data_IF_320517370624
#
_entry.id   IF_320517370624
#
_cell.length_a   1.000
_cell.length_b   1.000
_cell.length_c   1.000
_cell.angle_alpha   90.00
_cell.angle_beta   90.00
_cell.angle_gamma   90.00
#
_symmetry.space_group_name_H-M   'P 1'
#
loop_
_entity.id
_entity.type
_entity.pdbx_description
1 polymer ?
#
# COMPACT_ATOMS: atom_id res chain seq x y z
N UNK A 1 -25.08 14.34 -0.87
CA UNK A 1 -25.10 13.28 0.33
C UNK A 1 -23.78 12.92 1.08
N UNK A 2 -23.95 13.11 2.62
CA UNK A 2 -22.85 12.62 3.14
C UNK A 2 -22.00 11.14 3.48
N UNK A 3 -20.84 10.91 3.28
CA UNK A 3 -20.11 9.90 3.34
C UNK A 3 -19.36 9.94 4.66
N UNK A 4 -19.26 9.00 5.73
CA UNK A 4 -18.58 8.69 6.30
C UNK A 4 -17.86 7.68 6.54
N UNK A 5 -17.10 6.99 6.67
CA UNK A 5 -16.02 5.56 6.71
C UNK A 5 -15.47 5.60 7.73
N UNK A 6 -15.97 4.10 8.94
CA UNK A 6 -15.18 4.33 10.01
C UNK A 6 -14.59 2.99 10.18
N UNK A 7 -13.73 2.35 11.10
CA UNK A 7 -13.28 1.30 11.59
C UNK A 7 -13.54 1.01 13.11
N UNK A 8 -14.37 1.90 13.64
CA UNK A 8 -15.56 1.50 15.06
C UNK A 8 -15.38 -0.04 15.17
N UNK A 9 -15.36 -0.66 15.84
CA UNK A 9 -15.97 -1.84 16.41
C UNK A 9 -17.52 -1.87 16.64
N UNK A 10 -18.28 -2.82 16.87
CA UNK A 10 -19.95 -2.62 16.50
C UNK A 10 -20.28 -2.26 17.43
N UNK A 11 -19.99 -2.76 18.82
CA UNK A 11 -20.19 -1.54 20.34
C UNK A 11 -20.10 -0.43 20.27
N UNK A 12 -19.13 0.33 19.70
CA UNK A 12 -18.73 1.95 19.66
C UNK A 12 -19.82 2.26 18.88
N UNK A 13 -20.03 1.84 17.38
CA UNK A 13 -20.68 1.83 16.47
C UNK A 13 -22.27 2.33 17.17
N UNK A 14 -22.77 1.27 17.57
CA UNK A 14 -24.07 1.33 18.22
C UNK A 14 -24.84 2.29 19.40
N UNK A 15 -23.42 2.70 19.85
CA UNK A 15 -23.51 3.97 20.80
C UNK A 15 -23.26 5.59 20.17
N UNK A 16 -22.82 5.51 18.81
CA UNK A 16 -22.31 6.67 17.99
C UNK A 16 -23.47 6.72 16.58
N UNK A 17 -23.75 5.52 16.37
CA UNK A 17 -24.87 5.39 14.76
C UNK A 17 -25.71 6.71 14.72
N UNK A 18 -26.41 7.35 16.04
CA UNK A 18 -27.34 8.53 16.19
C UNK A 18 -26.79 9.72 15.68
N UNK A 19 -25.63 10.05 15.80
CA UNK A 19 -24.63 11.45 15.41
C UNK A 19 -24.66 10.92 13.98
N UNK A 20 -24.61 9.88 13.06
CA UNK A 20 -24.54 9.97 11.60
C UNK A 20 -25.35 9.68 10.60
N UNK A 21 -27.18 9.61 11.23
CA UNK A 21 -28.10 9.27 10.88
C UNK A 21 -28.56 9.61 9.27
N UNK A 22 -28.08 10.98 9.34
CA UNK A 22 -27.65 10.88 8.02
C UNK A 22 -26.42 11.47 7.23
N UNK A 23 -26.11 10.26 7.34
CA UNK A 23 -24.56 9.97 6.37
C UNK A 23 -24.50 8.33 6.12
N UNK A 24 -24.28 8.31 4.78
CA UNK A 24 -23.97 6.95 4.25
C UNK A 24 -22.99 6.13 5.32
N UNK A 25 -23.15 5.35 5.84
CA UNK A 25 -21.84 4.85 6.40
C UNK A 25 -21.03 3.68 5.78
N UNK A 26 -19.55 3.83 5.69
CA UNK A 26 -19.39 2.64 5.16
C UNK A 26 -18.37 1.80 6.61
N UNK A 27 -19.08 0.97 7.30
CA UNK A 27 -18.22 0.16 8.38
C UNK A 27 -17.53 -1.23 8.20
N UNK A 28 -16.52 -1.67 9.00
CA UNK A 28 -16.43 -3.15 8.69
C UNK A 28 -17.50 -3.88 8.37
N UNK A 29 -16.97 -4.57 7.29
CA UNK A 29 -17.65 -6.01 7.01
C UNK A 29 -17.19 -7.05 6.65
N UNK A 30 -17.07 -8.35 7.23
CA UNK A 30 -16.07 -9.31 7.09
C UNK A 30 -15.59 -9.73 5.67
N UNK A 31 -16.81 -9.17 4.30
CA UNK A 31 -16.58 -9.40 3.20
C UNK A 31 -16.04 -8.80 2.53
N UNK A 32 -14.95 -7.60 3.00
CA UNK A 32 -14.34 -6.44 2.12
C UNK A 32 -12.84 -7.16 2.00
N UNK A 33 -12.81 -7.35 0.37
CA UNK A 33 -11.60 -8.47 -0.17
C UNK A 33 -10.32 -7.35 -0.52
N UNK A 34 -8.99 -7.29 -0.48
CA UNK A 34 -8.41 -6.84 -1.10
C UNK A 34 -8.19 -6.45 -2.46
N UNK A 35 -7.42 -5.11 -2.77
CA UNK A 35 -7.35 -4.48 -4.06
C UNK A 35 -6.27 -6.17 -4.87
N UNK A 36 -7.19 -6.43 -5.89
CA UNK A 36 -6.25 -7.35 -6.50
C UNK A 36 -5.31 -6.71 -7.76
N UNK A 37 -5.46 -5.59 -7.56
CA UNK A 37 -4.19 -4.67 -8.72
C UNK A 37 -4.57 -5.29 -10.14
N UNK A 38 -6.13 -5.68 -10.18
CA UNK A 38 -5.94 -5.84 -11.90
C UNK A 38 -6.63 -4.79 -12.50
N UNK A 39 -6.14 -3.75 -12.29
CA UNK A 39 -7.32 -2.54 -13.19
C UNK A 39 -8.56 -2.62 -13.98
N UNK A 40 -9.28 -3.66 -13.60
CA UNK A 40 -10.79 -3.80 -14.15
C UNK A 40 -11.35 -2.69 -14.20
N UNK A 41 -11.23 -1.86 -12.64
CA UNK A 41 -11.67 -0.84 -12.76
C UNK A 41 -11.56 0.38 -13.68
N UNK A 42 -10.57 0.42 -14.03
CA UNK A 42 -10.52 1.41 -15.16
C UNK A 42 -10.78 0.79 -16.52
N UNK A 43 -10.33 -0.83 -16.61
CA UNK A 43 -9.99 -1.20 -18.17
C UNK A 43 -11.02 -1.95 -18.32
N UNK A 44 -12.02 -2.37 -18.02
CA UNK A 44 -13.03 -3.14 -18.31
C UNK A 44 -14.52 -2.54 -18.14
N UNK A 45 -14.80 -2.17 -16.49
CA UNK A 45 -16.36 -1.71 -16.38
C UNK A 45 -15.71 -0.11 -15.51
N UNK A 46 -15.40 0.79 -16.39
CA UNK A 46 -14.62 1.98 -16.17
C UNK A 46 -15.58 2.61 -14.53
N UNK A 47 -14.88 2.77 -13.63
CA UNK A 47 -15.59 3.89 -12.54
C UNK A 47 -16.63 2.29 -11.56
N UNK A 48 -16.21 0.98 -11.70
CA UNK A 48 -16.59 0.41 -10.63
C UNK A 48 -15.88 -1.16 -10.89
N UNK A 49 -15.44 -1.43 -9.51
CA UNK A 49 -15.03 -2.69 -9.10
C UNK A 49 -14.95 -3.80 -9.87
N UNK A 50 -14.09 -4.92 -9.71
CA UNK A 50 -14.57 -6.01 -10.57
C UNK A 50 -14.58 -7.56 -9.76
N UNK A 51 -14.28 -6.66 -8.27
CA UNK A 51 -14.75 -7.36 -7.13
C UNK A 51 -15.96 -7.15 -6.68
N UNK A 52 -16.85 -7.93 -6.78
CA UNK A 52 -18.20 -7.37 -6.74
C UNK A 52 -19.02 -8.33 -4.74
N UNK A 53 -18.98 -7.13 -3.60
CA UNK A 53 -18.37 -7.22 -2.49
C UNK A 53 -18.94 -6.41 -1.34
N UNK A 54 -20.00 -5.31 -2.41
CA UNK A 54 -20.10 -4.43 -1.62
C UNK A 54 -19.84 -3.29 -1.90
N UNK A 55 -18.58 -3.01 -2.27
CA UNK A 55 -17.63 -2.13 -2.20
C UNK A 55 -16.93 -1.65 -4.03
N UNK A 56 -17.62 -1.95 -4.60
CA UNK A 56 -17.36 -2.09 -5.84
C UNK A 56 -17.72 -1.01 -7.06
N UNK A 57 -18.59 -0.24 -5.56
CA UNK A 57 -19.12 1.57 -6.36
C UNK A 57 -18.62 2.57 -5.04
N UNK A 58 -17.38 2.45 -4.72
CA UNK A 58 -16.70 3.41 -3.93
C UNK A 58 -16.22 4.55 -4.90
N UNK A 59 -15.66 4.55 -5.78
CA UNK A 59 -15.39 5.73 -6.43
C UNK A 59 -16.46 6.65 -6.57
N UNK A 60 -17.83 6.04 -7.08
CA UNK A 60 -19.26 6.39 -7.45
C UNK A 60 -19.73 7.36 -6.17
N UNK A 61 -19.67 6.27 -4.84
CA UNK A 61 -20.11 7.41 -3.52
C UNK A 61 -18.94 8.40 -3.07
N UNK A 62 -18.08 7.96 -3.49
CA UNK A 62 -16.87 9.37 -3.13
C UNK A 62 -17.25 10.63 -3.97
N UNK A 63 -17.20 10.62 -5.15
CA UNK A 63 -17.96 11.30 -6.42
C UNK A 63 -19.16 12.05 -6.00
N UNK A 64 -20.17 11.12 -5.64
CA UNK A 64 -21.50 11.90 -4.84
C UNK A 64 -21.64 12.47 -3.62
N UNK A 65 -20.44 12.00 -3.19
CA UNK A 65 -20.48 12.66 -2.09
C UNK A 65 -20.20 14.09 -1.78
N UNK A 66 -20.81 15.15 -0.95
CA UNK A 66 -20.75 16.46 -0.56
C UNK A 66 -19.43 16.83 0.40
N UNK A 67 -19.44 15.99 0.98
CA UNK A 67 -18.16 15.68 2.09
C UNK A 67 -17.84 14.39 2.48
N UNK A 68 -17.01 13.35 2.60
CA UNK A 68 -16.08 12.63 3.41
C UNK A 68 -15.32 12.89 4.59
N UNK A 69 -16.19 12.15 5.56
CA UNK A 69 -16.01 12.17 7.04
C UNK A 69 -14.98 10.61 7.20
N UNK A 70 -13.55 10.78 7.33
CA UNK A 70 -12.84 9.53 7.61
C UNK A 70 -12.34 9.67 8.97
N UNK A 71 -12.94 8.27 10.17
CA UNK A 71 -12.60 8.13 11.09
C UNK A 71 -12.07 6.49 11.19
N UNK A 72 -10.53 6.82 11.47
CA UNK A 72 -9.56 5.75 11.40
C UNK A 72 -8.79 5.51 12.73
N UNK A 73 -8.63 4.77 13.15
CA UNK A 73 -7.69 4.27 14.15
C UNK A 73 -6.09 4.39 13.50
N UNK A 74 -5.25 4.92 14.51
CA UNK A 74 -4.29 5.31 13.81
C UNK A 74 -3.57 4.14 13.91
N UNK A 75 -2.44 4.33 12.43
CA UNK A 75 -1.76 2.57 12.05
C UNK A 75 -0.59 2.99 11.60
N UNK A 76 0.48 2.95 12.12
CA UNK A 76 1.65 3.70 11.39
C UNK A 76 2.12 4.68 10.29
N UNK A 77 1.18 5.88 11.12
CA UNK A 77 1.36 6.91 10.15
C UNK A 77 0.05 7.14 9.08
N UNK A 78 -0.39 5.96 9.29
CA UNK A 78 -2.12 6.28 8.49
C UNK A 78 -2.83 5.67 8.55
N UNK A 79 -3.81 5.46 7.59
CA UNK A 79 -5.13 4.67 8.21
C UNK A 79 -4.79 3.12 8.87
N UNK A 80 -5.69 2.44 9.26
CA UNK A 80 -5.82 1.10 9.48
C UNK A 80 -6.47 -0.32 8.61
N UNK A 81 -6.21 -1.17 8.34
CA UNK A 81 -6.01 -1.67 7.61
C UNK A 81 -7.85 -1.93 6.61
N UNK A 82 -8.91 -1.98 7.75
CA UNK A 82 -9.91 -1.84 7.09
C UNK A 82 -10.32 -0.54 6.49
N UNK A 83 -9.77 0.70 6.52
CA UNK A 83 -10.03 2.03 6.15
C UNK A 83 -8.93 2.18 4.85
N UNK A 84 -7.89 1.70 5.19
CA UNK A 84 -7.28 1.46 3.59
C UNK A 84 -7.58 0.84 3.04
N UNK A 85 -8.22 -0.61 3.13
CA UNK A 85 -8.73 -0.71 2.27
C UNK A 85 -10.18 -0.56 1.27
N UNK A 86 -10.53 -0.01 2.13
CA UNK A 86 -11.76 1.06 1.34
C UNK A 86 -11.51 1.52 0.26
N UNK A 87 -10.22 2.76 0.80
CA UNK A 87 -9.28 2.86 -0.23
C UNK A 87 -8.68 3.24 -1.33
N UNK A 88 -8.06 1.81 -1.45
CA UNK A 88 -7.32 0.77 -1.98
C UNK A 88 -8.53 0.43 -3.13
N UNK A 89 -9.46 -0.07 -3.08
CA UNK A 89 -10.36 -0.34 -3.93
C UNK A 89 -11.30 0.95 -4.50
N UNK A 90 -10.80 2.06 -3.81
CA UNK A 90 -11.63 3.32 -4.99
C UNK A 90 -10.71 4.28 -5.96
N UNK A 91 -9.81 3.59 -6.15
CA UNK A 91 -9.15 4.14 -6.98
C UNK A 91 -9.91 4.24 -8.23
N UNK A 92 -10.97 3.68 -8.59
CA UNK A 92 -11.72 3.94 -9.20
C UNK A 92 -12.34 5.32 -9.86
N UNK A 93 -11.80 6.39 -8.31
CA UNK A 93 -12.56 7.50 -8.88
C UNK A 93 -11.76 8.68 -9.57
N UNK A 94 -10.40 7.98 -9.70
CA UNK A 94 -9.02 8.64 -10.54
C UNK A 94 -9.28 7.90 -12.05
N UNK A 95 -8.68 8.74 -12.64
CA UNK A 95 -8.41 7.99 -13.93
C UNK A 95 -7.01 7.72 -14.27
N UNK A 96 -6.97 6.46 -15.07
CA UNK A 96 -5.80 5.36 -15.15
C UNK A 96 -4.31 6.36 -15.93
N UNK A 97 -5.12 7.73 -16.43
CA UNK A 97 -3.97 8.16 -17.54
C UNK A 97 -3.44 9.29 -16.20
N UNK A 98 -2.05 9.37 -16.61
CA UNK A 98 -0.82 10.32 -16.38
C UNK A 98 -0.88 11.51 -15.95
N UNK A 99 -0.46 12.26 -15.49
CA UNK A 99 -0.03 13.97 -15.72
C UNK A 99 1.08 14.39 -14.80
N UNK A 100 1.57 15.32 -15.06
CA UNK A 100 2.07 16.27 -14.02
C UNK A 100 1.85 17.06 -13.44
N UNK A 101 1.71 16.77 -11.64
CA UNK A 101 1.00 18.25 -10.72
C UNK A 101 2.00 18.35 -9.59
N UNK A 102 2.02 19.79 -9.31
CA UNK A 102 3.51 19.59 -8.63
C UNK A 102 4.91 19.18 -8.84
N UNK A 103 5.57 19.23 -10.04
CA UNK A 103 6.64 18.83 -10.14
C UNK A 103 6.83 16.91 -10.12
N UNK A 104 5.49 16.50 -9.74
CA UNK A 104 5.62 14.74 -9.76
C UNK A 104 4.50 14.29 -10.88
N UNK A 105 5.30 12.93 -11.17
CA UNK A 105 3.79 12.44 -11.72
C UNK A 105 2.80 11.88 -10.74
N UNK A 106 1.20 11.91 -11.00
CA UNK A 106 0.42 11.98 -10.12
C UNK A 106 -0.78 11.36 -11.87
N UNK A 107 -2.08 10.40 -11.00
CA UNK A 107 -3.20 10.25 -12.35
C UNK A 107 -3.84 11.70 -12.14
N UNK A 108 -4.66 11.40 -13.44
CA UNK A 108 -5.68 12.48 -13.94
C UNK A 108 -7.14 12.31 -13.19
N UNK A 109 -7.91 13.82 -13.16
CA UNK A 109 -8.73 13.71 -12.79
C UNK A 109 -9.72 12.90 -12.93
N UNK A 110 -10.67 12.21 -12.72
CA UNK A 110 -12.31 11.69 -13.52
C UNK A 110 -13.07 12.88 -13.40
N UNK A 111 -13.26 13.35 -12.10
CA UNK A 111 -14.16 14.24 -12.12
C UNK A 111 -13.52 15.68 -11.68
N UNK A 112 -14.04 17.15 -12.16
CA UNK A 112 -13.37 18.35 -12.32
C UNK A 112 -13.59 18.83 -10.61
N UNK A 113 -14.58 18.13 -9.54
CA UNK A 113 -14.41 18.95 -8.50
C UNK A 113 -13.62 18.01 -7.66
N UNK A 114 -12.98 19.02 -6.45
CA UNK A 114 -12.15 18.18 -5.60
C UNK A 114 -13.67 18.02 -4.27
N UNK A 115 -13.12 16.68 -3.53
CA UNK A 115 -14.04 16.42 -2.29
C UNK A 115 -13.47 16.71 -1.39
N UNK A 116 -14.11 17.31 -0.63
CA UNK A 116 -14.23 17.75 0.64
C UNK A 116 -13.74 16.89 1.49
N UNK A 117 -12.48 16.37 2.45
CA UNK A 117 -12.54 15.55 3.12
C UNK A 117 -12.30 15.90 4.77
N UNK A 118 -12.50 15.49 6.18
CA UNK A 118 -12.70 15.64 7.70
C UNK A 118 -11.66 13.98 7.88
N UNK A 119 -10.69 14.16 8.61
CA UNK A 119 -10.01 13.14 9.18
C UNK A 119 -10.11 13.07 10.66
N UNK A 120 -10.04 12.00 11.44
CA UNK A 120 -10.18 12.02 12.36
C UNK A 120 -9.52 10.73 12.76
N UNK A 121 -8.17 10.93 13.39
CA UNK A 121 -6.99 9.49 13.86
C UNK A 121 -7.22 9.44 15.25
N UNK A 122 -7.84 8.49 15.76
CA UNK A 122 -8.00 7.32 16.80
C UNK A 122 -6.89 6.60 17.50
N UNK A 123 -6.00 7.10 18.24
CA UNK A 123 -5.21 6.37 19.10
C UNK A 123 -4.93 6.40 20.63
N UNK A 124 -4.13 5.67 21.18
CA UNK A 124 -4.16 5.99 22.72
C UNK A 124 -2.73 6.53 22.73
N UNK A 125 -2.45 7.72 23.19
CA UNK A 125 -1.46 8.65 24.05
C UNK A 125 -0.52 8.99 22.23
N UNK A 126 -1.10 8.98 21.43
CA UNK A 126 -0.59 9.48 20.18
C UNK A 126 0.88 10.01 20.31
N UNK A 127 1.66 10.06 19.97
CA UNK A 127 2.93 11.09 20.03
C UNK A 127 2.59 12.53 18.59
N UNK A 128 3.57 13.46 19.41
CA UNK A 128 3.36 14.76 18.33
C UNK A 128 4.04 13.95 16.83
N UNK A 129 5.21 13.19 16.88
CA UNK A 129 5.80 12.73 16.02
C UNK A 129 4.66 11.76 14.65
N UNK A 130 3.67 11.15 15.69
CA UNK A 130 2.84 10.09 14.78
C UNK A 130 2.11 10.67 14.42
N UNK A 131 1.20 12.35 14.73
CA UNK A 131 -0.06 12.81 14.44
C UNK A 131 0.88 13.54 13.46
N UNK A 132 2.26 14.01 13.28
CA UNK A 132 2.71 14.63 12.08
C UNK A 132 2.93 14.08 10.69
N UNK A 133 2.86 12.36 11.17
CA UNK A 133 3.32 11.19 10.18
C UNK A 133 1.78 10.97 9.66
N UNK A 134 0.68 11.11 10.03
CA UNK A 134 -0.50 11.35 9.78
C UNK A 134 -0.92 12.10 9.03
N UNK A 135 -0.52 13.59 9.48
CA UNK A 135 -0.98 14.66 8.82
C UNK A 135 0.06 14.55 7.56
N UNK A 136 1.42 14.82 7.31
CA UNK A 136 1.50 14.13 6.03
C UNK A 136 1.39 12.92 4.81
N UNK A 137 0.83 11.96 6.04
CA UNK A 137 0.07 10.88 4.77
C UNK A 137 -0.79 11.31 4.30
N UNK A 138 -1.84 12.10 4.82
CA UNK A 138 -2.88 12.47 4.68
C UNK A 138 -3.15 13.21 3.29
N UNK A 139 -1.88 14.56 3.66
CA UNK A 139 -1.75 15.14 2.52
C UNK A 139 -1.24 14.95 1.35
N UNK A 140 -0.70 14.07 1.39
CA UNK A 140 -0.15 12.94 -0.12
C UNK A 140 -1.12 11.93 -0.49
N UNK A 141 -2.21 11.42 0.29
CA UNK A 141 -3.12 10.78 -0.01
C UNK A 141 -4.17 11.62 -0.84
N UNK A 142 -4.72 13.13 -0.57
CA UNK A 142 -5.54 13.91 -0.98
C UNK A 142 -4.75 14.70 -2.01
N UNK A 143 -3.32 14.50 -2.19
CA UNK A 143 -2.87 14.66 -3.84
C UNK A 143 -3.47 13.67 -4.93
N UNK A 144 -3.11 12.79 -4.68
CA UNK A 144 -3.56 11.73 -5.39
C UNK A 144 -4.88 11.08 -5.73
N UNK A 145 -5.90 11.67 -4.59
CA UNK A 145 -7.67 11.48 -4.26
C UNK A 145 -7.74 12.71 -4.89
N UNK A 146 -7.28 13.93 -5.21
CA UNK A 146 -7.75 15.29 -5.96
C UNK A 146 -8.77 15.88 -4.48
N UNK A 147 -8.36 15.18 -2.84
CA UNK A 147 -9.21 16.02 -1.94
C UNK A 147 -8.87 17.50 -1.49
N UNK A 148 -9.68 18.27 -1.29
CA UNK A 148 -9.62 19.07 0.14
C UNK A 148 -9.92 19.09 0.89
N UNK A 149 -8.78 19.08 1.89
CA UNK A 149 -8.46 18.83 3.70
C UNK A 149 -8.91 20.05 4.32
N UNK A 150 -10.38 19.49 4.90
CA UNK A 150 -11.07 20.41 6.12
C UNK A 150 -10.84 20.21 7.57
N UNK A 151 -10.84 19.69 7.58
CA UNK A 151 -10.22 19.24 8.97
C UNK A 151 -9.05 17.71 9.58
N UNK A 152 -7.96 17.92 10.15
CA UNK A 152 -7.81 16.88 10.72
C UNK A 152 -7.32 16.75 12.07
N UNK A 153 -8.10 16.15 13.00
CA UNK A 153 -8.75 16.29 14.29
C UNK A 153 -7.78 14.51 14.46
N UNK A 154 -7.99 14.37 16.10
CA UNK A 154 -6.95 13.18 16.47
C UNK A 154 -7.94 13.00 18.09
N UNK A 155 -8.30 11.93 18.63
CA UNK A 155 -9.31 11.63 19.08
C UNK A 155 -8.25 10.30 19.90
N UNK A 156 -8.53 10.80 21.41
CA UNK A 156 -8.16 9.67 22.21
C UNK A 156 -8.71 8.72 22.21
N UNK A 157 -8.44 7.06 22.53
CA UNK A 157 -9.34 6.08 22.53
C UNK A 157 -8.60 4.81 23.42
N UNK A 158 -9.01 4.44 24.11
CA UNK A 158 -8.90 2.93 25.01
C UNK A 158 -9.03 2.38 24.04
N UNK A 159 -7.68 1.57 23.52
CA UNK A 159 -7.70 0.03 22.65
C UNK A 159 -7.97 -0.78 23.81
N UNK A 160 -9.16 -1.79 24.10
CA UNK A 160 -9.08 -2.90 24.24
C UNK A 160 -7.80 -3.65 24.73
N UNK A 161 -7.21 -3.60 25.75
CA UNK A 161 -6.11 -4.15 25.99
C UNK A 161 -6.07 -5.93 25.90
N UNK A 162 -6.34 -6.08 24.71
CA UNK A 162 -6.03 -7.86 24.07
C UNK A 162 -4.49 -7.92 23.68
N UNK A 163 -3.78 -7.82 24.97
CA UNK A 163 -2.50 -8.13 24.90
C UNK A 163 -3.00 -10.10 25.57
N UNK A 164 -4.06 -10.70 24.91
CA UNK A 164 -3.98 -11.99 25.11
C UNK A 164 -2.90 -12.61 24.19
N UNK A 165 -1.41 -12.33 24.49
CA UNK A 165 -0.37 -12.82 24.18
C UNK A 165 -0.50 -14.16 23.80
N UNK A 166 -0.69 -14.98 22.83
CA UNK A 166 -0.74 -16.31 22.61
C UNK A 166 0.76 -16.60 22.60
N UNK A 167 1.04 -16.64 23.86
CA UNK A 167 2.23 -16.91 24.27
C UNK A 167 2.61 -18.77 23.74
N UNK A 168 2.73 -18.84 22.41
CA UNK A 168 3.24 -20.09 22.31
C UNK A 168 4.24 -19.59 21.09
N UNK A 169 5.64 -19.32 22.23
CA UNK A 169 7.10 -19.32 21.99
C UNK A 169 7.09 -20.68 21.04
N UNK A 170 7.01 -20.94 20.08
CA UNK A 170 7.59 -22.27 19.02
C UNK A 170 9.42 -21.66 19.22
N UNK A 171 9.91 -22.71 19.21
CA UNK A 171 11.44 -22.76 19.17
C UNK A 171 12.01 -21.83 17.59
N UNK A 172 12.83 -20.47 17.89
CA UNK A 172 13.58 -20.04 16.49
C UNK A 172 14.33 -20.97 15.99
N UNK A 173 13.75 -21.91 14.88
CA UNK A 173 15.14 -22.56 14.18
C UNK A 173 15.15 -22.55 12.97
N UNK A 174 15.15 -21.09 12.32
CA UNK A 174 15.27 -21.09 10.95
C UNK A 174 16.37 -19.84 10.62
N UNK A 175 17.45 -20.45 10.32
CA UNK A 175 18.44 -19.17 9.72
C UNK A 175 18.02 -18.55 8.10
N UNK A 176 16.66 -19.33 7.91
CA UNK A 176 16.00 -19.09 6.76
C UNK A 176 15.58 -17.48 6.58
N UNK A 177 16.22 -16.96 5.11
CA UNK A 177 15.51 -15.80 4.89
C UNK A 177 14.22 -15.59 4.08
N UNK A 178 12.99 -14.46 4.80
CA UNK A 178 11.86 -14.79 3.78
C UNK A 178 11.70 -13.58 3.15
N UNK A 179 11.68 -13.86 1.79
CA UNK A 179 11.53 -12.69 0.74
C UNK A 179 9.92 -12.65 0.53
N UNK A 180 9.07 -11.98 1.27
CA UNK A 180 7.52 -11.67 0.63
C UNK A 180 7.22 -11.00 -0.02
N UNK A 181 6.62 -11.48 -1.27
CA UNK A 181 6.16 -10.75 -2.18
C UNK A 181 4.53 -10.64 -1.51
N UNK A 182 4.42 -9.46 -1.29
CA UNK A 182 3.03 -8.85 -1.04
C UNK A 182 2.11 -8.22 -1.89
N UNK A 183 2.61 -8.52 -3.22
CA UNK A 183 1.57 -7.85 -4.21
C UNK A 183 0.62 -9.24 -4.47
N UNK A 184 -0.86 -8.35 -4.31
CA UNK A 184 -1.94 -9.31 -5.15
C UNK A 184 -1.63 -10.16 -6.53
N UNK A 185 -0.87 -9.61 -7.18
CA UNK A 185 -0.73 -9.92 -8.38
C UNK A 185 0.27 -11.26 -8.61
N UNK A 186 0.82 -11.58 -7.59
CA UNK A 186 1.43 -13.30 -7.35
C UNK A 186 2.59 -13.36 -8.09
N UNK A 187 3.15 -14.03 -8.73
CA UNK A 187 4.16 -14.93 -9.70
C UNK A 187 4.14 -13.59 -10.88
N UNK A 188 2.92 -12.96 -11.06
CA UNK A 188 2.91 -11.82 -12.18
C UNK A 188 3.06 -10.29 -11.82
N UNK A 189 3.67 -10.34 -10.60
CA UNK A 189 3.78 -9.06 -9.79
C UNK A 189 5.16 -8.15 -10.37
N UNK A 190 5.16 -7.22 -10.17
CA UNK A 190 6.64 -6.36 -10.70
C UNK A 190 7.45 -6.19 -9.15
N UNK A 191 6.91 -6.71 -8.10
CA UNK A 191 7.33 -6.90 -6.77
C UNK A 191 8.26 -8.34 -6.98
N UNK A 192 7.57 -9.37 -6.95
CA UNK A 192 8.34 -10.78 -7.36
C UNK A 192 9.32 -10.68 -8.11
N UNK A 193 9.35 -9.96 -9.27
CA UNK A 193 10.67 -9.77 -10.54
C UNK A 193 11.92 -9.17 -9.52
N UNK A 194 11.38 -8.12 -8.40
CA UNK A 194 12.28 -6.91 -7.80
C UNK A 194 13.53 -8.10 -6.91
N UNK A 195 12.38 -8.71 -5.92
CA UNK A 195 12.65 -9.96 -5.33
C UNK A 195 13.66 -10.90 -5.62
N UNK A 196 13.56 -11.61 -6.55
CA UNK A 196 13.98 -12.57 -7.89
C UNK A 196 15.24 -11.83 -8.51
N UNK A 197 15.51 -10.62 -8.84
CA UNK A 197 16.61 -10.13 -9.33
C UNK A 197 17.72 -10.31 -7.42
N UNK A 198 17.03 -9.03 -6.10
CA UNK A 198 17.97 -9.12 -5.60
C UNK A 198 18.54 -10.36 -4.80
N UNK A 199 17.64 -11.50 -4.53
CA UNK A 199 17.52 -12.87 -4.27
C UNK A 199 19.46 -13.33 -4.77
N UNK A 200 19.51 -12.97 -5.49
CA UNK A 200 20.58 -13.08 -6.44
C UNK A 200 22.42 -12.79 -5.52
N UNK A 201 21.78 -11.69 -5.03
CA UNK A 201 22.97 -10.73 -4.16
C UNK A 201 22.71 -11.34 -3.03
N UNK A 202 21.86 -12.23 -2.15
CA UNK A 202 22.05 -12.51 -0.77
C UNK A 202 22.88 -13.84 -0.67
N UNK A 203 23.73 -13.71 0.09
CA UNK A 203 23.94 -15.21 0.79
C UNK A 203 23.65 -15.36 2.11
N UNK A 204 22.94 -16.94 1.95
CA UNK A 204 21.99 -17.28 2.89
C UNK A 204 20.82 -18.27 1.93
N UNK A 205 20.26 -19.12 3.24
CA UNK A 205 19.04 -19.66 2.86
C UNK A 205 17.91 -18.44 2.35
N UNK A 206 16.87 -18.86 1.30
CA UNK A 206 16.27 -17.85 0.97
C UNK A 206 15.22 -18.32 0.61
N UNK A 207 13.66 -17.83 1.12
CA UNK A 207 12.44 -18.51 0.59
C UNK A 207 11.51 -17.20 -0.13
N UNK A 208 11.19 -17.35 -1.23
CA UNK A 208 10.90 -16.17 -1.52
C UNK A 208 8.62 -16.66 -1.62
N UNK A 209 7.71 -16.17 -1.11
CA UNK A 209 6.86 -16.26 -0.71
C UNK A 209 5.60 -15.17 -0.90
N UNK A 210 4.67 -16.20 -1.58
CA UNK A 210 3.31 -15.25 -2.37
C UNK A 210 2.40 -14.99 -1.22
N UNK A 211 2.29 -13.70 -1.08
CA UNK A 211 1.17 -13.63 0.60
C UNK A 211 0.46 -13.63 0.08
N UNK A 212 -0.26 -13.52 -1.66
CA UNK A 212 -1.96 -14.07 -2.16
C UNK A 212 -2.17 -15.36 -2.04
N UNK A 213 -1.22 -16.25 -1.58
CA UNK A 213 -1.58 -17.35 -1.72
C UNK A 213 -1.72 -17.86 -0.03
N UNK A 214 -2.11 -16.41 0.42
CA UNK A 214 -1.85 -16.92 2.00
C UNK A 214 -3.24 -15.90 2.54
N UNK A 215 -4.20 -15.53 1.48
CA UNK A 215 -4.78 -14.29 1.94
C UNK A 215 -6.13 -14.33 2.58
N UNK A 216 -6.41 -16.13 2.77
CA UNK A 216 -7.56 -17.11 4.02
C UNK A 216 -6.79 -17.38 4.41
N UNK A 217 -5.46 -17.41 4.86
CA UNK A 217 -5.02 -18.16 6.11
C UNK A 217 -3.96 -17.95 6.57
N UNK A 218 -3.93 -16.67 7.50
CA UNK A 218 -3.11 -15.95 7.55
C UNK A 218 -2.25 -16.21 8.68
N UNK A 219 -2.57 -17.02 9.58
CA UNK A 219 -2.26 -17.48 10.49
C UNK A 219 -1.29 -19.05 10.68
N UNK A 220 -1.57 -19.70 8.96
CA UNK A 220 -0.19 -20.13 8.72
C UNK A 220 0.85 -19.46 8.03
N UNK A 221 0.93 -18.62 7.73
CA UNK A 221 1.83 -17.19 7.28
C UNK A 221 2.83 -16.56 8.29
N UNK A 222 1.88 -16.52 9.61
CA UNK A 222 2.63 -15.85 10.16
C UNK A 222 3.29 -16.77 11.12
N UNK A 223 2.96 -18.30 11.32
CA UNK A 223 3.74 -19.06 11.67
C UNK A 223 5.12 -18.87 11.33
N UNK A 224 5.08 -18.99 9.23
CA UNK A 224 6.26 -18.97 8.77
C UNK A 224 7.25 -17.02 9.15
N UNK A 225 7.02 -16.63 9.25
CA UNK A 225 7.23 -15.13 9.41
C UNK A 225 7.84 -14.84 11.43
N UNK A 226 6.68 -15.48 11.99
CA UNK A 226 7.62 -15.66 13.65
C UNK A 226 8.60 -16.35 13.39
N UNK A 227 8.58 -17.33 12.74
CA UNK A 227 10.10 -18.54 12.81
C UNK A 227 11.44 -18.00 12.79
N UNK A 228 11.14 -17.30 11.74
CA UNK A 228 12.38 -16.35 10.69
C UNK A 228 13.51 -15.00 11.53
N UNK A 229 14.41 -14.49 11.14
CA UNK A 229 15.16 -13.36 11.99
C UNK A 229 14.78 -12.47 10.71
N UNK A 230 15.00 -12.91 9.73
CA UNK A 230 14.98 -11.48 8.75
C UNK A 230 13.90 -12.03 7.63
N UNK A 231 12.86 -10.56 7.54
CA UNK A 231 11.80 -10.83 6.67
C UNK A 231 12.22 -9.65 5.39
N UNK A 232 12.11 -9.90 4.34
CA UNK A 232 11.84 -8.92 3.21
C UNK A 232 10.46 -8.73 2.79
N UNK A 233 9.91 -7.02 3.07
CA UNK A 233 8.45 -7.58 2.66
C UNK A 233 8.80 -6.68 1.06
N UNK A 234 8.51 -6.93 0.33
CA UNK A 234 8.10 -6.33 -1.18
C UNK A 234 6.49 -5.69 -1.53
N UNK A 235 6.21 -4.61 -1.66
CA UNK A 235 5.18 -4.41 -2.13
C UNK A 235 4.95 -3.35 -3.33
N UNK A 236 3.47 -3.56 -3.42
CA UNK A 236 3.32 -1.73 -4.65
C UNK A 236 2.99 -0.90 -3.56
N UNK A 237 2.73 0.33 -4.02
CA UNK A 237 2.75 1.81 -3.55
C UNK A 237 1.13 1.61 -3.71
N UNK A 238 -0.14 1.85 -2.81
CA UNK A 238 -1.67 1.75 -2.73
C UNK A 238 -1.75 2.97 -2.34
N UNK A 239 -2.48 4.29 -2.92
CA UNK A 239 -2.98 5.22 -2.04
C UNK A 239 -2.01 5.73 -1.06
N UNK A 240 -0.64 6.02 -1.73
CA UNK A 240 0.12 7.23 -0.82
C UNK A 240 0.74 6.06 0.26
N UNK A 241 0.43 4.72 0.46
CA UNK A 241 1.20 4.00 1.27
C UNK A 241 1.29 2.54 1.52
N UNK A 242 1.21 1.73 2.28
CA UNK A 242 1.57 -0.01 2.21
C UNK A 242 -0.42 -0.30 1.88
N UNK A 243 -0.05 -1.55 0.77
CA UNK A 243 -1.50 -2.29 0.71
C UNK A 243 -2.28 -2.75 2.35
N UNK A 244 -3.46 -2.45 2.15
CA UNK A 244 -4.10 -2.69 3.31
C UNK A 244 -4.15 -3.93 3.39
N UNK A 245 -3.49 -5.21 2.73
CA UNK A 245 -3.64 -6.50 3.22
C UNK A 245 -2.42 -6.66 3.90
N UNK A 246 -1.44 -6.16 3.38
CA UNK A 246 -0.19 -5.64 4.49
C UNK A 246 -0.40 -5.16 5.96
N UNK A 247 -1.39 -4.12 5.91
CA UNK A 247 -1.41 -3.74 7.06
C UNK A 247 -1.66 -4.55 8.19
N UNK A 248 -2.86 -5.25 7.10
CA UNK A 248 -3.45 -6.40 8.27
C UNK A 248 -2.93 -7.52 8.82
N UNK A 249 -1.04 -7.75 7.80
CA UNK A 249 -0.32 -8.86 8.63
C UNK A 249 0.14 -8.17 9.91
N UNK A 250 0.47 -6.90 8.94
CA UNK A 250 1.44 -5.97 10.44
C UNK A 250 0.59 -5.76 11.46
N UNK A 251 -0.67 -5.72 11.43
CA UNK A 251 -1.06 -5.42 12.77
C UNK A 251 -1.58 -6.96 13.19
N UNK A 252 -1.57 -8.29 12.79
CA UNK A 252 -1.70 -9.49 13.28
C UNK A 252 -0.34 -9.57 13.93
N UNK A 253 1.22 -9.38 13.11
CA UNK A 253 2.40 -9.21 13.69
C UNK A 253 2.93 -8.73 15.10
N UNK A 254 1.78 -7.22 15.07
CA UNK A 254 2.37 -6.96 16.41
C UNK A 254 1.61 -7.63 17.49
N UNK A 255 0.34 -7.97 17.36
CA UNK A 255 -0.78 -8.85 18.50
C UNK A 255 0.41 -9.46 18.31
N UNK A 256 1.12 -10.53 18.31
CA UNK A 256 1.48 -12.00 18.25
C UNK A 256 2.83 -11.78 19.08
N UNK A 257 3.15 -10.84 19.83
CA UNK A 257 4.38 -10.34 20.79
C UNK A 257 5.96 -11.28 20.24
N UNK A 258 6.08 -11.42 19.40
CA UNK A 258 7.55 -11.91 19.19
C UNK A 258 8.59 -11.87 20.37
N UNK A 259 8.81 -12.59 21.18
CA UNK A 259 9.93 -12.19 21.92
C UNK A 259 11.02 -12.18 21.05
N UNK A 260 11.18 -12.27 19.82
CA UNK A 260 13.10 -11.97 19.33
C UNK A 260 12.85 -11.07 17.97
N UNK A 261 13.97 -10.19 18.55
CA UNK A 261 14.25 -9.12 17.46
C UNK A 261 14.18 -9.63 16.16
N UNK A 262 13.65 -8.78 15.26
CA UNK A 262 13.45 -9.05 13.64
C UNK A 262 14.31 -8.45 12.83
N UNK A 263 14.80 -8.47 11.76
CA UNK A 263 15.43 -7.76 10.49
C UNK A 263 14.10 -7.11 9.71
N UNK A 264 13.91 -6.06 9.39
CA UNK A 264 13.02 -5.83 8.51
C UNK A 264 13.62 -5.06 7.09
N UNK A 265 13.29 -5.44 5.80
CA UNK A 265 14.08 -4.60 4.44
C UNK A 265 12.96 -4.64 3.62
N UNK A 266 12.86 -3.84 3.46
CA UNK A 266 11.54 -3.18 2.05
C UNK A 266 12.34 -3.08 0.78
N UNK A 267 11.47 -3.78 0.03
CA UNK A 267 11.24 -3.67 -1.55
C UNK A 267 9.82 -2.50 -2.40
N UNK A 268 9.69 -1.70 -2.29
CA UNK A 268 8.64 -0.98 -2.75
C UNK A 268 9.06 -0.47 -4.15
N UNK A 269 7.80 -0.77 -4.87
CA UNK A 269 7.34 -0.16 -6.35
C UNK A 269 6.34 0.69 -6.09
N UNK A 270 6.12 1.58 -7.31
CA UNK A 270 5.01 2.39 -7.86
C UNK A 270 4.53 2.49 -9.12
N UNK A 271 3.64 2.75 -9.67
CA UNK A 271 3.76 3.23 -11.23
C UNK A 271 3.73 4.55 -11.60
N UNK A 272 3.93 5.79 -10.58
CA UNK A 272 4.55 7.08 -10.65
C UNK A 272 6.29 6.85 -10.59
N UNK A 273 6.68 8.19 -11.68
CA UNK A 273 7.84 7.71 -12.22
C UNK A 273 9.13 8.16 -11.22
N UNK A 274 8.72 9.46 -9.95
CA UNK A 274 9.68 9.26 -9.22
C UNK A 274 9.49 8.89 -7.90
N UNK A 275 10.51 7.75 -7.46
CA UNK A 275 10.68 6.87 -6.42
C UNK A 275 10.35 7.61 -4.95
N UNK A 276 10.65 8.82 -4.84
CA UNK A 276 10.59 9.26 -3.62
C UNK A 276 9.04 9.66 -3.12
N UNK A 277 7.92 9.73 -3.91
CA UNK A 277 6.67 9.26 -3.10
C UNK A 277 6.15 7.93 -2.60
N UNK A 278 7.79 6.61 -2.68
CA UNK A 278 7.16 6.10 -1.86
C UNK A 278 7.82 6.09 0.19
N UNK A 279 8.30 7.47 -0.10
CA UNK A 279 8.66 7.33 1.36
C UNK A 279 7.79 7.24 2.34
N UNK A 280 6.27 7.24 2.47
CA UNK A 280 5.17 7.23 3.17
C UNK A 280 4.94 5.98 3.38
N UNK A 281 4.97 5.20 2.66
CA UNK A 281 5.50 3.62 2.62
C UNK A 281 6.89 2.90 3.24
N UNK A 282 7.61 3.57 3.19
CA UNK A 282 8.82 3.18 3.85
C UNK A 282 8.66 3.62 5.43
N UNK A 283 8.04 5.16 5.31
CA UNK A 283 7.78 5.62 7.07
C UNK A 283 7.04 4.30 7.97
N UNK A 284 6.22 4.15 6.76
CA UNK A 284 4.94 3.52 7.43
C UNK A 284 5.91 1.53 8.43
N UNK A 285 6.37 1.04 7.53
CA UNK A 285 7.26 0.09 7.95
C UNK A 285 8.22 0.10 9.16
N UNK A 286 8.65 1.55 8.72
CA UNK A 286 9.83 1.72 10.12
C UNK A 286 9.25 2.00 11.65
N UNK A 287 7.48 2.95 11.61
CA UNK A 287 6.91 3.23 12.41
C UNK A 287 6.66 1.69 12.80
N UNK A 288 5.85 0.20 12.08
CA UNK A 288 5.66 -0.73 12.61
C UNK A 288 6.73 -1.45 13.07
N UNK A 289 8.18 -1.52 12.19
CA UNK A 289 9.04 -2.29 12.98
C UNK A 289 9.27 -1.37 14.38
N UNK A 290 9.48 -0.45 14.66
CA UNK A 290 9.69 0.46 15.91
C UNK A 290 8.46 -0.07 17.72
N UNK A 291 7.77 -0.22 16.71
CA UNK A 291 6.27 -0.56 17.33
C UNK A 291 6.20 -2.24 17.79
N UNK A 292 6.31 -2.71 16.87
CA UNK A 292 6.83 -4.21 17.21
C UNK A 292 8.31 -4.69 17.84
N UNK A 293 8.94 -3.80 18.16
CA UNK A 293 10.65 -3.99 18.54
C UNK A 293 11.42 -4.71 17.77
N UNK A 294 10.97 -4.63 16.14
CA UNK A 294 12.02 -5.26 15.45
C UNK A 294 12.92 -3.53 14.89
N UNK A 295 14.16 -4.18 14.53
CA UNK A 295 15.27 -3.48 13.79
C UNK A 295 14.65 -3.23 12.05
N UNK A 296 14.54 -2.21 11.59
CA UNK A 296 14.29 -1.51 9.97
C UNK A 296 15.65 -1.44 9.97
N UNK A 297 15.91 -2.22 8.76
CA UNK A 297 17.44 -2.31 8.25
C UNK A 297 17.41 -1.63 7.00
N UNK A 298 16.60 -0.85 6.34
CA UNK A 298 16.26 -0.16 5.40
C UNK A 298 15.65 -0.92 4.06
N UNK A 299 15.33 0.30 2.92
CA UNK A 299 14.65 -0.57 1.98
C UNK A 299 15.38 0.47 0.39
N UNK A 300 14.38 -0.40 -0.71
CA UNK A 300 14.60 0.17 -2.18
C UNK A 300 13.44 0.78 -2.63
N UNK A 301 13.22 1.83 -2.65
CA UNK A 301 12.28 2.68 -3.44
C UNK A 301 12.02 2.49 -5.29
N UNK A 302 11.57 2.20 -6.03
CA UNK A 302 11.27 2.18 -7.24
C UNK A 302 10.30 2.47 -7.66
N UNK A 303 10.61 3.97 -8.43
CA UNK A 303 9.45 4.75 -9.60
C UNK A 303 9.91 3.87 -10.86
N UNK A 304 8.76 4.24 -11.84
CA UNK A 304 8.52 4.15 -12.87
C UNK A 304 8.25 2.38 -13.09
N UNK A 305 7.86 1.59 -11.64
CA UNK A 305 7.71 0.02 -11.75
C UNK A 305 6.94 -0.72 -12.76
N UNK A 306 5.93 -0.42 -13.13
CA UNK A 306 5.73 -0.85 -14.13
C UNK A 306 6.37 -1.37 -15.44
N UNK A 307 7.45 -0.21 -15.95
CA UNK A 307 8.58 -0.57 -16.69
C UNK A 307 9.76 -1.44 -16.07
N UNK A 308 10.13 -0.68 -14.66
CA UNK A 308 11.40 -0.73 -14.66
C UNK A 308 11.13 -2.57 -13.66
N UNK A 309 10.47 -3.11 -12.81
CA UNK A 309 9.90 -4.44 -12.91
C UNK A 309 9.70 -5.27 -14.05
N UNK A 310 9.96 -5.02 -15.02
CA UNK A 310 9.99 -6.26 -15.90
C UNK A 310 11.50 -5.95 -17.02
N UNK A 311 11.96 -4.64 -16.49
CA UNK A 311 13.60 -4.63 -17.34
C UNK A 311 14.78 -5.43 -16.41
N UNK A 312 13.93 -5.44 -14.95
CA UNK A 312 14.76 -5.83 -14.10
C UNK A 312 15.44 -7.86 -14.63
N UNK A 313 14.36 -8.06 -15.14
CA UNK A 313 14.27 -9.53 -15.88
C UNK A 313 15.81 -9.69 -16.67
N UNK A 314 15.76 -8.63 -17.31
CA UNK A 314 16.69 -8.40 -18.44
C UNK A 314 18.40 -9.67 -17.64
N UNK A 315 19.10 -10.22 -18.19
CA UNK A 315 20.16 -10.45 -17.59
C UNK A 315 21.09 -9.55 -17.41
N UNK A 316 21.41 -8.78 -18.32
CA UNK A 316 22.15 -7.61 -18.09
C UNK A 316 21.41 -6.17 -17.95
N UNK A 317 20.35 -5.89 -16.86
CA UNK A 317 19.91 -5.28 -16.48
C UNK A 317 20.44 -3.89 -15.98
N UNK A 318 21.91 -3.90 -15.79
CA UNK A 318 23.17 -2.92 -15.41
C UNK A 318 23.30 -2.10 -16.54
N UNK A 319 23.02 -2.59 -17.64
CA UNK A 319 22.72 -1.80 -19.03
C UNK A 319 21.88 -0.89 -19.53
N UNK A 320 20.99 -1.16 -18.97
CA UNK A 320 19.68 -0.67 -19.53
C UNK A 320 18.97 0.30 -17.71
N UNK A 321 18.06 0.82 -18.93
CA UNK A 321 17.10 1.79 -17.64
C UNK A 321 16.78 1.51 -16.57
N UNK A 322 16.77 0.02 -16.05
CA UNK A 322 16.94 -0.55 -14.21
C UNK A 322 17.95 -0.69 -13.87
N UNK A 323 19.11 -0.11 -14.55
CA UNK A 323 20.43 0.38 -13.88
C UNK A 323 20.42 0.72 -12.61
N UNK A 324 19.93 1.60 -12.35
CA UNK A 324 19.60 2.17 -10.81
C UNK A 324 19.20 1.03 -9.88
N UNK A 325 18.33 0.58 -10.23
CA UNK A 325 17.49 -0.58 -9.39
C UNK A 325 17.78 -1.71 -9.19
N UNK A 326 18.82 -2.17 -10.48
CA UNK A 326 19.53 -3.02 -10.04
C UNK A 326 21.19 -3.01 -9.28
N UNK A 327 21.73 -2.20 -8.98
CA UNK A 327 22.33 -1.49 -8.32
C UNK A 327 22.35 -1.55 -7.29
N UNK A 328 20.77 -0.92 -6.81
CA UNK A 328 20.20 -0.85 -5.07
C UNK A 328 19.47 -1.93 -4.92
N UNK A 329 19.00 -3.02 -5.78
CA UNK A 329 18.32 -4.47 -5.15
C UNK A 329 20.28 -4.73 -4.87
N UNK A 330 21.12 -4.88 -5.31
CA UNK A 330 22.29 -5.35 -4.95
C UNK A 330 23.13 -4.81 -3.70
N UNK A 331 23.09 -4.11 -3.40
CA UNK A 331 23.42 -3.26 -1.99
C UNK A 331 22.31 -3.49 -1.18
N UNK A 332 21.25 -3.79 -1.59
CA UNK A 332 20.34 -4.49 -0.13
C UNK A 332 20.41 -5.34 0.24
N UNK A 333 20.24 -6.18 -1.01
CA UNK A 333 21.05 -7.75 -1.20
C UNK A 333 22.32 -8.31 -0.12
N UNK A 334 22.94 -7.45 -0.22
CA UNK A 334 24.60 -7.65 0.46
C UNK A 334 24.39 -7.07 1.79
N UNK A 335 23.58 -6.14 2.21
CA UNK A 335 22.88 -5.77 3.95
C UNK A 335 21.97 -6.71 4.24
N UNK A 336 21.59 -7.58 3.20
CA UNK A 336 20.34 -8.14 4.07
C UNK A 336 21.72 -9.65 4.24
N UNK A 337 22.63 -10.22 3.70
CA UNK A 337 23.25 -10.98 3.90
C UNK A 337 24.65 -10.65 5.31
N UNK A 338 24.74 -9.52 5.37
CA UNK A 338 25.55 -9.25 6.35
C UNK A 338 25.04 -8.86 7.81
N UNK A 339 23.26 -8.57 7.49
CA UNK A 339 22.96 -8.40 8.71
C UNK A 339 22.94 -7.37 9.22
N UNK A 340 23.27 -6.09 7.68
CA UNK A 340 23.26 -4.64 7.94
C UNK A 340 22.80 -3.70 8.03
N UNK A 341 22.10 -2.41 8.21
CA UNK A 341 21.24 -1.52 8.10
C UNK A 341 21.90 -0.55 6.63
N UNK A 342 21.10 -0.33 6.02
CA UNK A 342 21.50 0.96 4.73
C UNK A 342 20.13 1.81 4.99
N UNK A 343 20.57 2.61 4.25
CA UNK A 343 20.00 3.98 4.52
C UNK A 343 18.70 3.66 3.40
N UNK A 344 17.90 4.38 3.00
CA UNK A 344 16.86 4.22 2.21
C UNK A 344 17.10 4.36 0.51
N UNK A 345 17.11 3.74 -0.11
CA UNK A 345 17.40 3.62 -1.61
C UNK A 345 16.57 3.82 -2.75
N UNK A 346 16.12 5.33 -3.47
CA UNK A 346 15.49 5.81 -4.49
C UNK A 346 15.99 5.39 -5.19
N UNK A 347 15.33 4.64 -6.20
CA UNK A 347 16.26 4.36 -7.21
C UNK A 347 15.10 4.58 -8.73
N UNK A 348 15.50 5.59 -9.33
CA UNK A 348 14.57 5.95 -10.36
C UNK A 348 15.07 5.37 -11.72
N UNK A 349 14.79 5.80 -12.87
CA UNK A 349 14.98 5.33 -13.78
C UNK A 349 16.10 5.76 -14.77
N UNK A 350 17.30 5.09 -15.10
CA UNK A 350 18.42 5.45 -15.48
C UNK A 350 18.62 6.10 -17.08
N UNK A 351 18.45 6.92 -17.32
CA UNK A 351 18.54 7.79 -18.60
C UNK A 351 17.54 8.00 -19.19
N UNK A 352 16.03 7.42 -18.83
CA UNK A 352 15.22 7.51 -19.43
C UNK A 352 14.33 8.51 -18.98
N UNK A 353 13.43 9.06 -19.97
CA UNK A 353 12.98 10.39 -20.05
C UNK A 353 11.47 10.12 -19.40
N UNK A 354 10.93 11.08 -18.14
CA UNK A 354 9.56 11.18 -17.57
C UNK A 354 8.73 11.66 -18.45
N UNK A 355 9.07 12.34 -19.66
CA UNK A 355 7.80 12.69 -20.38
C UNK A 355 7.96 11.92 -21.69
N UNK A 356 9.01 10.43 -22.00
CA UNK A 356 8.32 9.56 -22.68
C UNK A 356 7.94 8.82 -21.58
N UNK A 357 8.01 8.36 -20.78
CA UNK A 357 6.98 7.50 -19.51
C UNK A 357 5.84 7.67 -19.81
N UNK A 358 5.68 9.44 -19.20
CA UNK A 358 4.05 9.48 -18.97
C UNK A 358 3.42 9.15 -20.83
N UNK A 359 4.37 9.22 -22.16
CA UNK A 359 3.47 9.15 -23.71
C UNK A 359 3.05 7.61 -23.57
N UNK A 360 4.17 6.95 -23.19
CA UNK A 360 3.87 5.49 -23.48
C UNK A 360 3.06 4.80 -21.79
N UNK A 361 3.11 5.22 -20.46
CA UNK A 361 1.81 4.98 -20.27
C UNK A 361 0.20 5.65 -20.52
N UNK A 362 0.25 6.35 -20.89
CA UNK A 362 -1.12 7.38 -21.32
C UNK A 362 -1.37 6.19 -22.56
N UNK A 363 -0.80 6.20 -23.75
CA UNK A 363 -1.02 5.14 -24.71
C UNK A 363 -1.01 3.80 -24.45
N UNK A 364 -0.49 3.33 -23.02
CA UNK A 364 -0.71 1.96 -23.15
C UNK A 364 -2.20 1.65 -22.24
N UNK A 365 -3.02 2.28 -22.07
CA UNK A 365 -4.36 2.57 -21.18
C UNK A 365 -5.42 2.89 -22.61
N UNK A 366 -4.73 3.49 -23.71
CA UNK A 366 -5.89 3.21 -24.65
C UNK A 366 -5.68 2.08 -25.46
N UNK A 367 -4.36 1.29 -26.15
CA UNK A 367 -4.58 -0.37 -26.05
C UNK A 367 -5.00 -1.07 -25.60
N UNK A 368 -4.87 -1.13 -23.94
CA UNK A 368 -5.72 -1.78 -22.69
C UNK A 368 -7.29 -1.72 -23.25
N UNK A 369 -7.78 -0.59 -23.37
CA UNK A 369 -9.21 -0.77 -23.36
C UNK A 369 -9.98 -0.93 -24.68
N UNK A 370 -8.65 -1.16 -25.69
CA UNK A 370 -9.24 -1.57 -27.24
C UNK A 370 -9.23 -3.10 -26.72
N UNK A 371 -8.60 -3.56 -26.04
CA UNK A 371 -8.58 -5.12 -25.58
C UNK A 371 -9.67 -5.41 -24.88
N UNK A 372 -10.13 -4.61 -24.24
CA UNK A 372 -11.25 -5.48 -23.77
C UNK A 372 -12.66 -5.17 -24.16
N UNK A 373 -12.77 -4.57 -25.73
CA UNK A 373 -13.43 -3.79 -26.45
C UNK A 373 -13.92 -2.48 -26.40
N UNK A 374 -13.62 -1.81 -25.22
CA UNK A 374 -13.73 -0.14 -24.67
C UNK A 374 -12.88 0.89 -25.80
N UNK A 375 -13.84 2.10 -25.87
CA UNK A 375 -13.20 3.40 -26.36
C UNK A 375 -12.27 3.80 -25.57
N UNK A 376 -11.67 4.91 -25.79
CA UNK A 376 -10.69 5.82 -25.13
C UNK A 376 -11.85 6.59 -24.35
N UNK A 377 -13.15 6.81 -25.06
CA UNK A 377 -14.11 7.99 -24.42
C UNK A 377 -14.50 6.94 -23.06
N UNK A 378 -14.53 5.43 -23.22
CA UNK A 378 -15.21 4.38 -22.19
C UNK A 378 -14.59 4.91 -21.10
N UNK A 379 -12.71 5.02 -21.16
CA UNK A 379 -12.41 5.29 -19.88
C UNK A 379 -12.86 6.50 -18.73
N UNK A 380 -12.80 7.41 -19.68
CA UNK A 380 -13.70 8.91 -19.28
C UNK A 380 -14.86 9.33 -18.52
N UNK A 381 -15.62 8.12 -18.94
CA UNK A 381 -16.98 7.95 -18.36
C UNK A 381 -16.97 8.07 -16.71
N UNK A 382 -17.94 8.95 -16.63
CA UNK A 382 -17.90 9.06 -14.84
C UNK A 382 -18.85 7.40 -14.22
N UNK A 383 -18.58 7.34 -12.89
CA UNK A 383 -19.16 6.08 -12.48
C UNK A 383 -20.52 6.23 -11.47
N UNK A 384 -20.96 5.71 -12.32
CA UNK A 384 -23.05 5.41 -12.11
C UNK A 384 -22.70 4.21 -10.82
#
# INVERSE_FOLDING_TARGET
MKLLIHDYSREEWERLAHKYSDWKVISYTENIRPCAGCFACWAKEPGVCAIKDGYEKMGAMIHEADEVLVISKYTYGGFSSFVKNVFDRSISYILPYLTISHGEMHHKRRYHESKVFSFIFRGNNLKDSEKEAARKYVIAFCKNFYGKIKDISFEEFEEDDMTSCLNKAKEENSDKIVLLNCSMRGDHANSKNLLTKMDKSIEGDTEIINLVSYINKYDELLEILISCKKIVLAMPLYADGAPSHVLRLMEMMEKQCAASKKQIYVVANMGFYESRQIRNLLGMVKAWSEKCGYEYCGGVAVGAGEMLGKMIRIPDAYNTHARNVALALDELGKAISSSEEVADIYADAYKFSRLFYLIYGNNGWTKTAKRNGLTKKDLLRKAE
#
